data_IF_725109346395
#
_entry.id   IF_725109346395
#
_cell.length_a   1.000
_cell.length_b   1.000
_cell.length_c   1.000
_cell.angle_alpha   90.00
_cell.angle_beta   90.00
_cell.angle_gamma   90.00
#
_symmetry.space_group_name_H-M   'P 1'
#
loop_
_entity.id
_entity.type
_entity.pdbx_description
1 polymer ?
#
# COMPACT_ATOMS: atom_id res chain seq x y z
N UNK A 1 9.86 -7.26 2.51
CA UNK A 1 9.92 -6.83 0.84
C UNK A 1 9.75 -5.59 0.69
N UNK A 2 9.24 -4.82 -0.49
CA UNK A 2 9.15 -3.32 -1.11
C UNK A 2 7.46 -3.59 -1.09
N UNK A 3 6.31 -3.24 -1.38
CA UNK A 3 5.37 -3.39 -1.89
C UNK A 3 4.22 -2.51 -1.60
N UNK A 4 3.25 -2.28 -2.31
CA UNK A 4 2.05 -1.25 -2.06
C UNK A 4 1.03 -2.46 -1.75
N UNK A 5 -0.20 -2.15 -0.79
CA UNK A 5 -1.14 -3.36 -0.54
C UNK A 5 -2.22 -3.66 -1.55
N UNK A 6 -2.85 -4.93 -1.37
CA UNK A 6 -3.32 -4.88 -2.58
C UNK A 6 -4.57 -4.26 -3.13
N UNK A 7 -4.95 -4.15 -3.97
CA UNK A 7 -5.72 -2.82 -4.32
C UNK A 7 -5.58 -1.02 -4.14
N UNK A 8 -4.42 -1.35 -3.23
CA UNK A 8 -4.14 0.44 -2.77
C UNK A 8 -5.15 0.40 -1.55
N UNK A 9 -5.22 -0.84 -0.78
CA UNK A 9 -6.23 -0.60 0.11
C UNK A 9 -5.00 -0.08 1.79
N UNK A 10 -5.86 0.90 2.51
CA UNK A 10 -5.31 1.20 3.88
C UNK A 10 -4.58 -0.06 4.10
N UNK A 11 -3.97 0.03 5.70
CA UNK A 11 -3.35 -0.94 6.48
C UNK A 11 -3.03 -0.92 7.94
N UNK A 12 -3.24 -1.56 8.42
CA UNK A 12 -3.25 -1.20 10.06
C UNK A 12 -2.56 -2.25 10.46
N UNK A 13 -1.30 -1.57 11.25
CA UNK A 13 -0.41 -3.04 12.00
C UNK A 13 0.15 -2.52 13.13
N UNK A 14 0.38 -3.77 13.73
CA UNK A 14 0.32 -3.23 15.46
C UNK A 14 1.14 -4.18 16.10
N UNK A 15 2.23 -3.76 16.50
CA UNK A 15 3.41 -4.64 17.19
C UNK A 15 2.85 -4.82 18.63
N UNK A 16 3.58 -6.01 18.63
CA UNK A 16 2.83 -6.50 20.08
C UNK A 16 4.33 -7.09 21.14
N UNK A 17 5.42 -6.49 20.39
CA UNK A 17 6.63 -6.70 20.98
C UNK A 17 7.21 -8.22 21.13
N UNK A 18 8.09 -8.39 22.11
CA UNK A 18 9.10 -7.44 22.88
C UNK A 18 9.65 -6.22 21.91
N UNK A 19 10.14 -7.02 20.82
CA UNK A 19 10.87 -6.09 20.10
C UNK A 19 10.74 -5.08 19.11
N UNK A 20 11.15 -4.20 18.81
CA UNK A 20 10.47 -3.09 18.28
C UNK A 20 10.51 -3.77 16.09
N UNK A 21 10.25 -2.94 15.44
CA UNK A 21 10.25 -3.15 14.03
C UNK A 21 10.61 -1.64 13.60
N UNK A 22 11.36 -1.99 12.26
CA UNK A 22 11.99 -0.35 11.86
C UNK A 22 10.36 -0.42 9.82
N UNK A 23 10.39 0.75 9.98
CA UNK A 23 9.80 0.84 8.99
C UNK A 23 9.97 1.99 8.02
N UNK A 24 9.70 1.68 6.58
CA UNK A 24 10.35 2.43 5.76
C UNK A 24 9.26 3.03 4.70
N UNK A 25 8.67 4.17 4.39
CA UNK A 25 7.50 3.94 3.77
C UNK A 25 7.60 5.42 2.27
N UNK A 26 7.27 5.16 1.01
CA UNK A 26 6.97 6.11 0.25
C UNK A 26 5.89 6.28 -0.54
N UNK A 27 5.93 8.08 -0.41
CA UNK A 27 4.15 8.18 -0.95
C UNK A 27 3.59 8.35 -1.99
N UNK A 28 2.41 7.37 -2.52
CA UNK A 28 2.06 7.11 -3.24
C UNK A 28 2.31 7.31 -4.70
N UNK A 29 2.76 8.44 -4.95
CA UNK A 29 2.88 9.17 -6.19
C UNK A 29 4.45 9.39 -6.70
N UNK A 30 5.44 8.30 -5.83
CA UNK A 30 6.53 7.82 -6.12
C UNK A 30 6.48 6.37 -6.62
N UNK A 31 5.37 5.67 -6.87
CA UNK A 31 5.08 4.55 -7.06
C UNK A 31 5.76 3.90 -8.47
N UNK A 32 5.45 4.54 -9.68
CA UNK A 32 5.81 4.72 -10.73
C UNK A 32 7.37 4.68 -11.12
N UNK A 33 7.96 5.48 -10.11
CA UNK A 33 10.02 5.64 -10.05
C UNK A 33 10.28 4.42 -9.22
N UNK A 34 9.84 4.18 -8.64
CA UNK A 34 9.81 2.51 -7.84
C UNK A 34 9.81 1.78 -8.58
N UNK A 35 8.55 1.42 -9.27
CA UNK A 35 8.42 0.34 -10.79
C UNK A 35 9.40 0.47 -11.15
N UNK A 36 9.94 1.47 -11.66
CA UNK A 36 11.04 1.89 -12.96
C UNK A 36 12.41 0.98 -12.62
N UNK A 37 12.47 1.47 -10.91
CA UNK A 37 13.79 1.01 -10.37
C UNK A 37 14.25 -0.44 -10.47
N UNK A 38 12.61 -0.99 -10.17
CA UNK A 38 12.60 -2.51 -10.25
C UNK A 38 12.47 -3.42 -11.67
N UNK A 39 11.61 -2.66 -12.43
CA UNK A 39 12.31 -3.12 -13.55
C UNK A 39 14.15 -2.97 -14.52
N UNK A 40 14.45 -1.53 -14.13
CA UNK A 40 16.07 -1.40 -14.16
C UNK A 40 17.04 -2.61 -13.53
N UNK A 41 16.42 -3.39 -12.47
CA UNK A 41 17.26 -4.39 -11.82
C UNK A 41 16.68 -5.40 -12.08
N UNK A 42 15.98 -6.18 -13.05
CA UNK A 42 15.49 -6.70 -13.66
C UNK A 42 14.54 -7.80 -12.52
N UNK A 43 13.54 -7.20 -11.65
CA UNK A 43 12.44 -7.59 -10.55
C UNK A 43 11.51 -6.91 -10.93
N UNK A 44 9.89 -7.59 -10.85
CA UNK A 44 8.77 -7.26 -11.38
C UNK A 44 8.16 -6.57 -9.54
N UNK A 45 8.05 -5.58 -9.65
CA UNK A 45 7.06 -4.31 -8.68
C UNK A 45 6.02 -4.99 -8.02
N UNK A 46 5.11 -5.56 -8.67
CA UNK A 46 4.17 -5.90 -8.48
C UNK A 46 4.07 -7.82 -7.50
N UNK A 47 4.72 -8.38 -7.90
CA UNK A 47 4.85 -9.81 -7.85
C UNK A 47 6.40 -10.11 -7.14
N UNK A 48 7.22 -9.37 -7.62
CA UNK A 48 8.57 -9.68 -7.08
C UNK A 48 8.91 -9.41 -5.45
N UNK A 49 10.23 -10.30 -5.14
CA UNK A 49 10.73 -9.63 -3.79
C UNK A 49 11.98 -8.83 -3.87
N UNK A 50 11.88 -7.66 -3.60
CA UNK A 50 12.76 -6.56 -3.80
C UNK A 50 13.17 -5.75 -2.36
N UNK A 51 13.76 -5.19 -2.24
CA UNK A 51 14.15 -4.33 -1.09
C UNK A 51 14.99 -2.89 -1.87
N UNK A 52 14.38 -2.06 -1.48
CA UNK A 52 15.19 -0.24 -1.93
C UNK A 52 16.85 -0.69 -1.28
N UNK A 53 17.26 -0.03 -2.40
CA UNK A 53 18.84 0.78 -2.09
C UNK A 53 18.66 2.19 -1.49
N UNK A 54 18.29 2.70 -0.67
CA UNK A 54 18.55 4.36 -0.76
C UNK A 54 19.25 5.02 -1.02
N UNK A 55 20.36 4.73 -1.09
CA UNK A 55 21.07 5.87 -2.61
C UNK A 55 20.40 5.94 -3.53
N UNK A 56 20.04 5.50 -4.50
CA UNK A 56 19.35 5.13 -5.64
C UNK A 56 17.63 5.81 -5.11
N UNK A 57 16.99 5.72 -4.05
CA UNK A 57 16.07 6.72 -3.92
C UNK A 57 16.71 7.91 -3.85
N UNK A 58 17.81 8.14 -3.08
CA UNK A 58 18.17 9.73 -2.83
C UNK A 58 18.18 10.33 -3.92
N UNK A 59 19.08 9.40 -5.19
CA UNK A 59 19.52 10.11 -6.30
C UNK A 59 18.22 10.28 -7.13
N UNK A 60 17.11 9.34 -7.40
CA UNK A 60 16.34 9.91 -7.62
C UNK A 60 15.07 10.45 -6.83
N UNK A 61 15.34 11.64 -5.65
CA UNK A 61 14.94 12.33 -5.53
C UNK A 61 13.55 11.94 -4.97
N UNK A 62 13.39 10.61 -4.36
CA UNK A 62 12.07 10.31 -4.03
C UNK A 62 12.44 10.49 -1.97
N UNK A 63 11.59 10.80 -1.51
CA UNK A 63 11.14 10.99 -0.21
C UNK A 63 11.19 9.90 0.43
N UNK A 64 12.14 9.35 1.46
CA UNK A 64 11.39 8.03 2.48
C UNK A 64 11.23 8.85 3.68
N UNK A 65 10.47 8.10 4.14
CA UNK A 65 9.65 8.26 5.53
C UNK A 65 10.74 6.88 6.68
N UNK A 66 11.04 6.99 7.15
CA UNK A 66 11.79 6.25 8.09
C UNK A 66 11.69 6.00 9.40
N UNK A 67 11.29 5.03 10.43
CA UNK A 67 10.40 5.29 11.55
C UNK A 67 10.85 3.99 12.76
N UNK A 68 10.62 3.90 13.54
CA UNK A 68 10.63 3.01 14.34
C UNK A 68 9.49 3.04 15.21
N UNK A 69 8.54 1.09 15.03
CA UNK A 69 7.52 1.49 15.55
C UNK A 69 7.51 0.31 16.88
N UNK A 70 7.67 0.54 17.96
CA UNK A 70 7.50 -0.14 19.32
C UNK A 70 6.72 -0.96 19.54
N UNK A 71 6.88 -2.03 20.60
CA UNK A 71 5.37 -2.52 21.08
C UNK A 71 4.68 -1.77 21.43
N UNK A 72 3.35 -1.95 20.99
CA UNK A 72 1.86 -1.24 21.44
C UNK A 72 1.84 -0.51 20.73
N UNK A 73 2.09 0.39 19.31
CA UNK A 73 2.60 1.49 18.52
C UNK A 73 1.56 0.83 17.05
N UNK A 74 0.77 1.49 16.74
CA UNK A 74 0.10 1.25 15.66
C UNK A 74 0.68 2.11 14.73
N UNK A 75 0.49 1.18 13.36
CA UNK A 75 1.04 1.84 12.22
C UNK A 75 -0.25 2.12 11.22
N UNK A 76 -0.62 3.10 10.81
CA UNK A 76 -1.46 3.26 9.44
C UNK A 76 -1.18 3.42 8.07
N UNK A 77 -0.99 2.77 7.02
CA UNK A 77 -0.43 2.91 5.84
C UNK A 77 -1.63 3.20 5.13
N UNK A 78 -1.31 4.67 4.54
CA UNK A 78 -2.30 5.11 3.71
C UNK A 78 -2.16 4.62 2.28
N UNK A 79 -3.97 4.97 2.12
CA UNK A 79 -3.82 3.91 0.31
C UNK A 79 -2.75 4.34 -1.01
N UNK A 80 -1.97 3.17 -1.29
CA UNK A 80 -1.31 3.15 -2.17
C UNK A 80 -0.04 3.40 -1.62
N UNK A 81 0.88 4.14 -0.25
CA UNK A 81 1.75 3.84 -0.13
C UNK A 81 2.65 2.74 -0.23
N UNK A 82 3.94 2.75 -0.71
CA UNK A 82 5.18 1.88 -0.93
C UNK A 82 5.46 1.96 0.27
N UNK A 83 5.94 0.66 0.81
CA UNK A 83 6.29 0.21 1.95
C UNK A 83 7.27 -0.33 2.33
N UNK A 84 8.15 -0.98 3.17
CA UNK A 84 9.37 -2.06 3.72
C UNK A 84 9.00 -1.98 4.64
N UNK A 85 9.50 -2.99 5.77
CA UNK A 85 9.49 -3.31 7.42
C UNK A 85 10.84 -4.69 7.44
N UNK A 86 11.35 -4.14 8.51
CA UNK A 86 11.68 -5.15 9.30
C UNK A 86 12.18 -5.16 10.73
N UNK A 87 11.97 -6.19 11.59
CA UNK A 87 12.31 -6.43 12.82
C UNK A 87 13.35 -6.11 13.15
N UNK A 88 13.23 -5.31 14.17
CA UNK A 88 14.58 -5.14 14.95
C UNK A 88 15.44 -5.92 15.68
N UNK A 89 14.27 -6.37 16.82
CA UNK A 89 14.16 -7.94 17.60
C UNK A 89 13.01 -8.59 17.35
N UNK A 90 12.94 -9.32 18.39
CA UNK A 90 12.51 -10.39 18.67
C UNK A 90 10.61 -9.74 18.95
N UNK A 91 9.77 -9.67 17.82
CA UNK A 91 8.38 -9.38 18.05
C UNK A 91 7.40 -10.17 17.00
N UNK A 92 6.30 -10.19 17.55
CA UNK A 92 4.99 -10.45 16.97
C UNK A 92 4.25 -8.97 16.42
N UNK A 93 3.93 -9.19 14.96
CA UNK A 93 2.59 -8.30 14.59
C UNK A 93 1.19 -8.88 13.96
N UNK A 94 0.19 -7.88 14.24
CA UNK A 94 -1.00 -8.39 13.84
C UNK A 94 -1.18 -7.18 13.01
N UNK A 95 -1.84 -7.13 11.43
CA UNK A 95 -1.98 -6.67 11.07
C UNK A 95 -3.63 -6.53 9.88
N UNK A 96 -4.06 -6.01 9.32
CA UNK A 96 -5.07 -6.15 8.22
C UNK A 96 -5.44 -4.94 7.32
N UNK A 97 -5.89 -4.87 6.95
CA UNK A 97 -6.54 -3.89 5.57
C UNK A 97 -7.63 -3.04 5.44
N UNK A 98 -8.19 -2.13 5.67
CA UNK A 98 -9.33 -1.33 6.10
C UNK A 98 -9.40 0.15 4.43
N UNK A 99 -10.18 -0.41 4.56
CA UNK A 99 -11.21 0.85 2.69
C UNK A 99 -11.96 2.07 3.42
N UNK A 100 -11.23 3.00 3.88
CA UNK A 100 -11.59 4.13 4.16
C UNK A 100 -13.01 4.59 3.02
N UNK A 101 -14.27 4.99 3.09
CA UNK A 101 -14.97 5.45 2.09
C UNK A 101 -14.99 6.73 2.29
N UNK A 102 -13.79 7.09 0.98
CA UNK A 102 -13.34 7.99 0.69
C UNK A 102 -12.78 7.97 -1.10
N UNK A 103 -13.24 9.10 -1.44
CA UNK A 103 -12.91 9.40 -2.94
C UNK A 103 -11.44 8.81 -3.26
N UNK A 104 -10.35 9.56 -2.82
CA UNK A 104 -8.43 8.98 -2.64
C UNK A 104 -8.84 7.37 -2.46
N UNK A 105 -9.44 6.47 -1.59
CA UNK A 105 -9.09 5.18 -1.02
C UNK A 105 -9.91 4.46 -2.89
N UNK A 106 -10.69 4.88 -3.16
CA UNK A 106 -11.97 4.29 -4.03
C UNK A 106 -10.99 4.42 -5.37
N UNK A 107 -10.98 5.09 -5.66
CA UNK A 107 -9.95 5.97 -6.94
C UNK A 107 -8.79 4.98 -7.01
N UNK A 108 -7.70 4.90 -6.07
CA UNK A 108 -6.53 3.76 -6.31
C UNK A 108 -7.15 2.65 -6.06
N UNK A 109 -8.17 2.09 -5.79
CA UNK A 109 -8.00 0.85 -5.75
C UNK A 109 -8.90 0.24 -7.55
N UNK A 110 -9.57 1.13 -7.36
CA UNK A 110 -10.04 1.52 -9.19
C UNK A 110 -8.66 1.30 -10.15
N UNK A 111 -7.97 2.41 -9.84
CA UNK A 111 -6.76 2.28 -10.62
C UNK A 111 -5.51 0.96 -10.69
N UNK A 112 -5.59 0.45 -9.44
CA UNK A 112 -4.72 -0.97 -9.13
C UNK A 112 -5.33 -1.80 -9.78
N UNK A 113 -6.76 -1.87 -9.59
CA UNK A 113 -7.67 -3.15 -10.21
C UNK A 113 -7.38 -3.41 -11.79
N UNK A 114 -7.97 -1.74 -12.75
CA UNK A 114 -7.51 -1.82 -14.29
C UNK A 114 -5.49 -2.22 -14.04
N UNK A 115 -5.05 -1.65 -13.51
CA UNK A 115 -3.40 -2.21 -13.73
C UNK A 115 -3.39 -3.50 -13.82
N UNK A 116 -3.76 -4.13 -12.37
CA UNK A 116 -3.63 -5.51 -12.72
C UNK A 116 -3.68 -6.34 -13.66
N UNK A 117 -5.09 -6.17 -14.75
CA UNK A 117 -5.57 -6.71 -15.30
C UNK A 117 -4.39 -6.52 -16.59
N UNK A 118 -3.87 -5.36 -16.65
CA UNK A 118 -2.77 -5.10 -17.81
C UNK A 118 -2.01 -5.78 -17.65
N UNK A 119 -1.38 -6.32 -16.45
CA UNK A 119 -0.42 -6.93 -16.04
C UNK A 119 -0.46 -8.42 -15.39
N UNK A 120 -1.60 -8.93 -15.90
CA UNK A 120 -2.14 -10.48 -15.41
C UNK A 120 -2.01 -10.57 -14.44
N UNK A 121 -2.03 -9.41 -13.23
CA UNK A 121 -1.96 -9.94 -11.77
C UNK A 121 -3.53 -10.20 -11.69
N UNK A 122 -3.48 -10.79 -10.64
CA UNK A 122 -4.93 -11.26 -9.76
C UNK A 122 -5.29 -10.18 -8.44
N UNK A 123 -6.23 -9.62 -9.00
CA UNK A 123 -6.94 -8.24 -8.12
C UNK A 123 -7.77 -9.52 -6.34
N UNK A 124 -7.15 -9.17 -5.26
CA UNK A 124 -7.51 -10.20 -4.73
C UNK A 124 -8.81 -9.41 -4.36
N UNK A 125 -9.05 -7.92 -3.85
CA UNK A 125 -10.08 -7.26 -3.97
C UNK A 125 -11.30 -7.12 -5.07
N UNK A 126 -12.11 -7.79 -5.31
CA UNK A 126 -13.34 -7.89 -6.14
C UNK A 126 -13.99 -6.41 -6.37
N UNK A 127 -13.45 -5.78 -7.39
CA UNK A 127 -14.07 -4.17 -7.52
C UNK A 127 -15.20 -4.06 -8.01
N UNK A 128 -15.17 -4.85 -8.54
CA UNK A 128 -16.90 -4.53 -9.21
C UNK A 128 -18.10 -4.81 -8.47
N UNK A 129 -17.25 -6.38 -7.67
CA UNK A 129 -18.05 -6.94 -6.55
C UNK A 129 -19.08 -6.03 -5.53
N UNK A 130 -17.73 -5.66 -4.97
CA UNK A 130 -17.83 -4.15 -4.14
C UNK A 130 -18.19 -2.95 -4.34
N UNK A 131 -18.06 -2.54 -5.41
CA UNK A 131 -19.26 -1.52 -6.36
C UNK A 131 -20.64 -1.47 -5.92
N UNK A 132 -20.77 -2.93 -6.37
CA UNK A 132 -22.27 -3.42 -6.32
C UNK A 132 -22.89 -3.24 -5.11
N UNK A 133 -22.13 -3.73 -3.92
CA UNK A 133 -22.29 -3.65 -2.56
C UNK A 133 -22.19 -2.32 -1.47
N UNK A 134 -21.32 -1.66 -2.46
CA UNK A 134 -21.29 -0.07 -1.84
C UNK A 134 -22.85 0.60 -2.44
N UNK A 135 -23.19 0.71 -3.45
CA UNK A 135 -23.92 1.10 -3.89
C UNK A 135 -25.73 0.95 -3.52
N UNK A 136 -25.62 -0.56 -3.30
CA UNK A 136 -26.99 -0.96 -2.56
C UNK A 136 -26.87 -0.88 -1.13
N UNK A 137 -25.93 -1.33 -0.70
CA UNK A 137 -25.86 -0.58 0.87
C UNK A 137 -25.39 0.02 1.84
N UNK A 138 -24.84 1.37 0.96
CA UNK A 138 -24.15 2.78 1.44
C UNK A 138 -25.12 3.71 1.10
N UNK A 139 -25.16 5.06 1.88
CA UNK A 139 -25.26 5.97 1.46
C UNK A 139 -23.98 7.01 1.60
N UNK A 140 -24.03 7.45 0.13
CA UNK A 140 -22.44 7.95 -0.30
C UNK A 140 -22.90 9.42 -0.15
N UNK A 141 -22.69 10.58 0.60
CA UNK A 141 -22.63 11.90 0.76
C UNK A 141 -21.58 12.77 -0.12
N UNK A 142 -20.90 11.89 -0.11
CA UNK A 142 -19.37 12.73 -0.87
C UNK A 142 -19.87 12.57 -2.46
N UNK A 143 -19.94 13.87 -3.08
CA UNK A 143 -20.01 14.09 -5.10
C UNK A 143 -19.28 12.94 -5.29
N UNK A 144 -17.57 13.49 -5.09
CA UNK A 144 -17.03 12.87 -6.27
C UNK A 144 -16.66 11.30 -6.04
N UNK A 145 -16.77 10.58 -4.35
CA UNK A 145 -16.93 9.41 -4.46
C UNK A 145 -18.40 8.98 -5.18
N UNK A 146 -19.66 9.72 -4.86
CA UNK A 146 -20.84 9.23 -5.90
C UNK A 146 -20.76 8.49 -7.25
N UNK A 147 -20.39 9.98 -7.45
CA UNK A 147 -19.67 9.98 -9.35
C UNK A 147 -18.99 8.68 -9.70
N UNK A 148 -18.35 8.24 -8.60
CA UNK A 148 -17.43 7.56 -9.16
C UNK A 148 -17.89 5.66 -9.17
N UNK A 149 -18.82 5.77 -8.17
CA UNK A 149 -19.38 4.33 -8.00
C UNK A 149 -20.60 3.96 -8.92
#
# INVERSE_FOLDING_TARGET
PGHQENNNFCSVNINIGPGDCEWFGVATEYWGVLNKLCEKNGVNFLVGSWWPILDDLHEAQVPVYRFIQKPGDLVFINTGCVHWVQAIGWCNNIAWNVGPLTYNQYYAAIERYEWNKLNSCKSIVPIVHLTWNIARNMRVSDRQLFELI
#
